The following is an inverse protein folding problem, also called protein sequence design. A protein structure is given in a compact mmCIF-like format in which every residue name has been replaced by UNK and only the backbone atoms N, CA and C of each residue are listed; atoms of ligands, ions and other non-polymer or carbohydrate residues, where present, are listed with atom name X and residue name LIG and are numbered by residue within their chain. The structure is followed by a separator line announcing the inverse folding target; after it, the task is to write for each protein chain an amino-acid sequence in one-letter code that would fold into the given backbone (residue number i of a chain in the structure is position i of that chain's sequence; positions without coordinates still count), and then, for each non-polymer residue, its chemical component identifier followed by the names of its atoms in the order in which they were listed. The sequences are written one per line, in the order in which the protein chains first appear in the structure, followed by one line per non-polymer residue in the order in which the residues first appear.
data_IF_447173210398
#
_entry.id   IF_447173210398
#
_cell.length_a   1.000
_cell.length_b   1.000
_cell.length_c   1.000
_cell.angle_alpha   90.00
_cell.angle_beta   90.00
_cell.angle_gamma   90.00
#
_symmetry.space_group_name_H-M   'P 1'
#
loop_
_entity.id
_entity.type
_entity.pdbx_description
1 polymer ?
#
# COMPACT_ATOMS: atom_id res chain seq x y z
N UNK A 1 16.63 -2.78 10.99
CA UNK A 1 15.50 -2.21 9.83
C UNK A 1 14.34 -3.23 10.69
N UNK A 2 12.91 -2.17 10.48
CA UNK A 2 11.87 -3.03 10.58
C UNK A 2 11.60 -4.15 9.59
N UNK A 3 10.74 -4.93 10.36
CA UNK A 3 10.05 -5.72 9.15
C UNK A 3 9.08 -5.26 8.21
N UNK A 4 8.39 -4.41 9.33
CA UNK A 4 7.21 -3.62 8.07
C UNK A 4 7.72 -1.88 8.12
N UNK A 5 7.33 -1.64 6.88
CA UNK A 5 7.89 -0.32 6.77
C UNK A 5 6.53 0.71 7.12
N UNK A 6 7.32 1.97 7.42
CA UNK A 6 6.22 2.99 7.81
C UNK A 6 5.18 3.84 6.68
N UNK A 7 3.60 3.93 7.46
CA UNK A 7 3.34 3.97 6.12
C UNK A 7 2.55 5.63 6.31
N UNK A 8 2.87 5.97 7.79
CA UNK A 8 2.47 7.56 8.15
C UNK A 8 3.04 8.22 7.35
N UNK A 9 2.22 9.61 6.89
CA UNK A 9 3.33 10.56 6.88
C UNK A 9 3.55 10.31 4.97
N UNK A 10 3.29 9.38 4.18
CA UNK A 10 4.18 8.84 3.26
C UNK A 10 2.83 10.16 2.14
N UNK A 11 3.63 10.00 0.84
CA UNK A 11 2.93 10.33 0.08
C UNK A 11 1.30 9.97 -0.69
N UNK A 12 0.29 10.59 -1.28
CA UNK A 12 -0.52 9.25 -1.88
C UNK A 12 -0.34 8.98 -2.54
N UNK A 13 0.27 9.54 -3.86
CA UNK A 13 0.76 9.25 -4.99
C UNK A 13 1.52 7.57 -4.71
N UNK A 14 2.64 7.98 -3.56
CA UNK A 14 3.66 6.88 -3.32
C UNK A 14 2.42 5.54 -2.95
N UNK A 15 1.61 6.01 -1.86
CA UNK A 15 1.29 4.74 -1.72
C UNK A 15 0.12 3.88 -2.23
N UNK A 16 -0.33 4.97 -3.10
CA UNK A 16 -1.48 4.26 -4.35
C UNK A 16 -0.84 3.22 -5.20
N UNK A 17 0.53 3.88 -5.98
CA UNK A 17 1.38 2.94 -6.68
C UNK A 17 1.59 1.86 -6.20
N UNK A 18 2.21 1.86 -4.16
CA UNK A 18 2.91 0.54 -3.82
C UNK A 18 1.18 -0.16 -4.02
N UNK A 19 0.15 0.15 -3.39
CA UNK A 19 -1.16 -0.22 -3.19
C UNK A 19 -1.53 -1.49 -4.47
N UNK A 20 -1.20 -0.42 -5.74
CA UNK A 20 -1.43 -1.24 -7.12
C UNK A 20 -0.49 -2.27 -7.30
N UNK A 21 0.88 -2.17 -7.23
CA UNK A 21 2.10 -2.72 -7.72
C UNK A 21 1.67 -4.12 -6.85
N UNK A 22 1.29 -3.80 -5.52
CA UNK A 22 1.33 -4.96 -4.36
C UNK A 22 0.04 -5.98 -4.99
N UNK A 23 -1.29 -5.41 -5.44
CA UNK A 23 -2.06 -5.89 -5.56
C UNK A 23 -1.70 -6.87 -7.15
N UNK A 24 -1.60 -6.22 -7.93
CA UNK A 24 -0.89 -6.83 -9.72
C UNK A 24 0.34 -7.84 -9.31
N UNK A 25 1.06 -7.39 -8.40
CA UNK A 25 2.25 -8.37 -8.13
C UNK A 25 3.12 -7.96 -8.50
N UNK A 26 3.49 -6.58 -9.58
CA UNK A 26 4.40 -5.76 -10.05
C UNK A 26 5.82 -5.72 -8.70
N UNK A 27 4.90 -5.23 -7.17
CA UNK A 27 5.88 -5.59 -5.75
C UNK A 27 5.39 -7.10 -5.54
N UNK A 28 6.71 -7.44 -5.55
CA UNK A 28 7.26 -9.26 -4.68
C UNK A 28 8.27 -9.08 -3.68
N UNK A 29 8.98 -7.89 -2.99
CA UNK A 29 9.86 -7.83 -2.02
C UNK A 29 9.87 -8.08 -1.17
N UNK A 30 9.90 -8.23 0.16
CA UNK A 30 9.84 -8.42 1.49
C UNK A 30 8.41 -8.98 1.84
N UNK A 31 7.57 -7.93 3.00
CA UNK A 31 6.75 -8.69 3.18
C UNK A 31 5.27 -8.19 2.26
N UNK A 32 5.81 -7.89 0.85
CA UNK A 32 4.73 -7.56 0.08
C UNK A 32 3.60 -9.16 -0.44
N UNK A 33 3.84 -9.99 0.10
CA UNK A 33 2.95 -11.79 -0.53
C UNK A 33 1.94 -11.32 0.74
N UNK A 34 2.57 -11.02 1.97
CA UNK A 34 1.77 -10.60 2.86
C UNK A 34 0.85 -9.64 2.71
N UNK A 35 0.93 -8.24 2.46
CA UNK A 35 -0.03 -7.13 1.95
C UNK A 35 -0.78 -7.61 0.76
N UNK A 36 -0.24 -8.25 0.29
CA UNK A 36 -1.10 -8.72 -1.28
C UNK A 36 -2.54 -9.59 -1.16
N UNK A 37 -2.72 -9.83 0.14
CA UNK A 37 -3.84 -10.86 0.75
C UNK A 37 -5.02 -9.61 1.17
N UNK A 38 -4.62 -8.39 1.52
CA UNK A 38 -4.62 -7.27 2.62
C UNK A 38 -5.42 -6.39 1.39
N UNK A 39 -4.40 -6.13 0.30
CA UNK A 39 -5.14 -5.39 -0.75
C UNK A 39 -5.86 -6.22 -1.98
N UNK A 40 -6.16 -7.39 -1.46
CA UNK A 40 -6.77 -8.13 -2.79
C UNK A 40 -8.17 -7.76 -2.89
N UNK A 41 -8.78 -7.58 -2.14
CA UNK A 41 -10.25 -6.81 -2.04
C UNK A 41 -10.75 -5.55 -2.01
N UNK A 42 -9.33 -4.48 -2.20
CA UNK A 42 -9.66 -3.06 -2.47
C UNK A 42 -9.21 -2.50 -3.17
N UNK A 43 -10.73 -1.40 -3.58
CA UNK A 43 -11.19 -0.85 -4.74
C UNK A 43 -9.83 -0.15 -5.00
N UNK A 44 -9.80 0.31 -6.22
CA UNK A 44 -9.03 1.73 -6.87
C UNK A 44 -9.59 2.89 -5.76
N UNK A 45 -10.57 2.71 -5.50
CA UNK A 45 -11.68 4.04 -4.75
C UNK A 45 -10.66 4.17 -3.45
N UNK A 46 -11.29 2.87 -2.68
CA UNK A 46 -10.74 2.87 -1.44
C UNK A 46 -9.23 2.97 -1.20
N UNK A 47 -8.38 2.14 -2.33
CA UNK A 47 -6.87 2.88 -1.89
C UNK A 47 -6.45 4.33 -2.09
N UNK A 48 -7.23 4.72 -2.91
CA UNK A 48 -6.88 6.53 -2.92
C UNK A 48 -7.40 7.06 -1.71
N UNK A 49 -8.67 7.06 -0.72
CA UNK A 49 -9.12 7.15 -0.19
C UNK A 49 -8.35 6.72 1.44
N UNK A 50 -7.23 5.30 1.30
CA UNK A 50 -7.29 4.70 2.43
C UNK A 50 -5.25 5.64 2.22
N UNK A 51 -4.59 6.11 1.34
CA UNK A 51 -3.77 6.64 0.78
C UNK A 51 -4.09 8.17 1.59
N UNK A 52 -5.16 8.87 1.17
CA UNK A 52 -5.37 10.34 1.44
C UNK A 52 -5.50 9.65 3.15
N UNK A 53 -6.02 9.30 3.77
CA UNK A 53 -5.81 9.17 5.13
C UNK A 53 -4.38 9.11 5.81
N UNK A 54 -4.20 8.02 5.07
CA UNK A 54 -2.41 7.63 5.72
C UNK A 54 -1.11 8.67 5.56
N UNK A 55 -1.62 9.81 4.54
CA UNK A 55 -0.26 11.06 4.42
C UNK A 55 -1.08 12.23 5.30
N UNK A 56 -2.02 11.78 5.81
CA UNK A 56 -2.58 13.40 7.25
C UNK A 56 -1.83 12.73 8.43
N UNK A 57 -1.23 11.61 8.55
CA UNK A 57 -0.92 10.79 9.95
C UNK A 57 0.70 11.37 10.30
#
# INVERSE_FOLDING_TARGET
MPVYPTLAGQSVAYLVAQMKDIKTGARHNGQAAVMKGVVAGVSDAEMQTIAEWLSTL
#
